data_IF_154202988644
#
_entry.id   IF_154202988644
#
_cell.length_a   1.000
_cell.length_b   1.000
_cell.length_c   1.000
_cell.angle_alpha   90.00
_cell.angle_beta   90.00
_cell.angle_gamma   90.00
#
_symmetry.space_group_name_H-M   'P 1'
#
loop_
_entity.id
_entity.type
_entity.pdbx_description
1 polymer ?
#
# COMPACT_ATOMS: atom_id res chain seq x y z
N UNK A 1 22.08 0.39 -62.62
CA UNK A 1 22.39 1.08 -61.43
C UNK A 1 22.48 0.70 -60.32
N UNK A 2 23.12 -0.01 -60.00
CA UNK A 2 23.62 -0.87 -58.61
C UNK A 2 23.77 -0.42 -57.61
N UNK A 3 22.63 0.13 -56.98
CA UNK A 3 22.70 0.15 -55.24
C UNK A 3 23.98 -0.33 -54.19
N UNK A 4 24.96 0.54 -54.08
CA UNK A 4 26.23 0.20 -53.01
C UNK A 4 25.58 -0.83 -52.00
N UNK A 5 26.23 -2.04 -51.77
CA UNK A 5 26.19 -2.93 -51.23
C UNK A 5 26.45 -2.22 -49.41
N UNK A 6 27.32 -1.89 -49.16
CA UNK A 6 26.99 -0.87 -47.96
C UNK A 6 25.78 0.26 -47.70
N UNK A 7 25.00 0.44 -48.34
CA UNK A 7 23.85 1.13 -48.50
C UNK A 7 22.75 0.05 -47.62
N UNK A 8 22.79 -1.27 -48.23
CA UNK A 8 21.93 -2.10 -47.74
C UNK A 8 22.34 -2.27 -46.58
N UNK A 9 23.53 -2.78 -45.83
CA UNK A 9 24.37 -3.08 -44.51
C UNK A 9 23.47 -2.30 -43.65
N UNK A 10 23.81 -1.03 -43.95
CA UNK A 10 23.33 -0.03 -43.17
C UNK A 10 21.85 0.08 -42.62
N UNK A 11 21.07 -0.04 -43.61
CA UNK A 11 19.52 -0.67 -43.41
C UNK A 11 19.36 -1.85 -42.98
N UNK A 12 19.79 -2.68 -43.16
CA UNK A 12 19.67 -4.27 -42.16
C UNK A 12 19.73 -3.90 -40.43
N UNK A 13 21.21 -2.98 -40.53
CA UNK A 13 21.21 -2.90 -39.04
C UNK A 13 20.36 -1.87 -38.02
N UNK A 14 20.05 -0.99 -38.60
CA UNK A 14 18.48 -0.16 -38.59
C UNK A 14 17.11 -0.81 -38.36
N UNK A 15 17.46 -2.09 -38.43
CA UNK A 15 15.95 -2.63 -38.31
C UNK A 15 16.11 -3.93 -36.71
N UNK A 16 17.11 -4.01 -36.30
CA UNK A 16 17.40 -4.25 -35.21
C UNK A 16 16.85 -3.62 -34.06
N UNK A 17 16.02 -2.90 -33.84
CA UNK A 17 15.25 -2.19 -32.60
C UNK A 17 14.91 -3.63 -31.78
N UNK A 18 15.73 -3.34 -30.50
CA UNK A 18 15.21 -4.12 -29.56
C UNK A 18 13.90 -3.77 -28.78
N UNK A 19 12.94 -4.81 -29.01
CA UNK A 19 11.70 -4.69 -28.66
C UNK A 19 11.74 -4.79 -27.65
N UNK A 20 12.08 -3.37 -26.53
CA UNK A 20 12.14 -3.72 -25.51
C UNK A 20 10.26 -4.04 -25.47
N UNK A 21 10.58 -5.52 -24.36
CA UNK A 21 9.06 -6.78 -24.19
C UNK A 21 8.89 -5.43 -23.21
N UNK A 22 7.47 -4.29 -23.41
CA UNK A 22 7.26 -4.00 -21.86
C UNK A 22 6.39 -4.58 -21.20
N UNK A 23 7.14 -4.72 -19.97
CA UNK A 23 6.63 -5.79 -19.17
C UNK A 23 5.05 -6.08 -19.25
N UNK A 24 4.85 -7.33 -19.13
CA UNK A 24 3.49 -7.26 -19.09
C UNK A 24 2.60 -7.38 -17.68
N UNK A 25 2.21 -5.96 -17.26
CA UNK A 25 1.50 -5.80 -16.37
C UNK A 25 0.67 -6.80 -15.60
N UNK A 26 -0.03 -7.55 -16.44
CA UNK A 26 -0.61 -8.45 -15.80
C UNK A 26 -0.14 -9.97 -15.22
N UNK A 27 1.46 -10.10 -15.78
CA UNK A 27 2.21 -10.76 -15.16
C UNK A 27 2.96 -9.97 -13.61
N UNK A 28 3.09 -8.70 -14.05
CA UNK A 28 3.58 -8.11 -12.25
C UNK A 28 1.97 -8.10 -11.62
N UNK A 29 0.97 -7.96 -12.08
CA UNK A 29 0.06 -7.95 -10.73
C UNK A 29 -0.11 -9.24 -10.35
N UNK A 30 0.07 -10.64 -11.11
CA UNK A 30 0.03 -12.05 -10.97
C UNK A 30 1.31 -12.49 -9.57
N UNK A 31 2.58 -11.39 -9.72
CA UNK A 31 3.79 -11.45 -8.75
C UNK A 31 3.48 -11.26 -7.73
N UNK A 32 2.89 -9.23 -7.63
CA UNK A 32 2.53 -8.58 -6.61
C UNK A 32 1.60 -9.14 -5.32
N UNK A 33 0.45 -10.05 -5.96
CA UNK A 33 -0.94 -10.90 -5.08
C UNK A 33 -0.23 -11.75 -4.39
N UNK A 34 1.04 -12.21 -4.65
CA UNK A 34 1.50 -13.41 -4.01
C UNK A 34 1.90 -12.86 -2.68
N UNK A 35 2.13 -11.47 -2.85
CA UNK A 35 2.85 -10.84 -1.34
C UNK A 35 2.02 -9.73 -0.65
N UNK A 36 0.92 -9.47 -1.11
CA UNK A 36 -0.39 -8.71 -0.37
C UNK A 36 -1.00 -9.69 0.36
N UNK A 37 -1.72 -9.09 1.29
CA UNK A 37 -2.43 -9.60 2.46
C UNK A 37 -2.87 -8.86 3.23
N UNK A 38 -4.28 -9.71 3.63
CA UNK A 38 -5.09 -9.01 4.95
C UNK A 38 -4.61 -8.80 6.01
N UNK A 39 -4.87 -7.63 6.68
CA UNK A 39 -5.24 -7.45 7.85
C UNK A 39 -5.68 -7.14 9.13
N UNK A 40 -6.06 -7.84 9.91
CA UNK A 40 -7.11 -8.28 11.17
C UNK A 40 -6.93 -8.47 11.97
N UNK A 41 -7.69 -9.04 13.18
CA UNK A 41 -7.79 -9.51 14.32
C UNK A 41 -8.63 -11.00 14.60
N UNK A 42 -8.08 -11.97 15.34
CA UNK A 42 -8.74 -12.76 15.64
C UNK A 42 -9.18 -12.96 17.13
N UNK A 43 -10.29 -13.23 17.56
CA UNK A 43 -10.99 -13.62 18.84
C UNK A 43 -11.64 -15.03 18.56
N UNK A 44 -11.44 -16.06 19.67
CA UNK A 44 -11.78 -17.23 19.64
C UNK A 44 -13.20 -17.35 19.85
N UNK A 45 -13.48 -16.10 20.67
CA UNK A 45 -14.92 -16.17 21.43
C UNK A 45 -15.80 -15.39 20.86
N UNK A 46 -15.33 -14.62 18.85
CA UNK A 46 -15.96 -14.12 18.43
C UNK A 46 -16.89 -14.47 17.53
N UNK A 47 -18.21 -13.87 16.65
CA UNK A 47 -18.31 -14.62 15.49
C UNK A 47 -18.60 -13.76 14.32
N UNK A 48 -18.35 -13.28 13.45
CA UNK A 48 -16.84 -14.61 12.95
C UNK A 48 -15.78 -14.11 13.97
N UNK A 49 -14.74 -15.03 13.74
CA UNK A 49 -13.93 -15.72 14.78
C UNK A 49 -12.58 -14.34 14.45
N UNK A 50 -12.40 -14.18 12.85
CA UNK A 50 -11.48 -13.12 12.02
C UNK A 50 -12.75 -11.95 11.84
N UNK A 51 -11.84 -10.68 11.95
CA UNK A 51 -12.45 -9.77 11.81
C UNK A 51 -11.42 -8.37 10.37
N UNK A 52 -11.33 -8.69 9.82
CA UNK A 52 -10.83 -7.76 8.70
C UNK A 52 -10.55 -6.42 8.98
N UNK A 53 -9.45 -5.86 8.72
CA UNK A 53 -9.46 -4.14 8.88
C UNK A 53 -8.55 -3.33 7.46
N UNK A 54 -8.10 -4.04 6.83
CA UNK A 54 -7.29 -3.59 5.81
C UNK A 54 -6.39 -4.52 5.22
N UNK A 55 -5.28 -3.55 4.51
CA UNK A 55 -4.59 -3.77 3.44
C UNK A 55 -2.84 -4.34 4.39
N UNK A 56 -2.11 -5.51 3.86
CA UNK A 56 -0.73 -5.23 4.23
C UNK A 56 0.09 -5.71 2.79
N UNK A 57 1.35 -5.59 3.15
CA UNK A 57 2.33 -6.17 2.12
C UNK A 57 3.87 -6.70 2.63
N UNK A 58 3.88 -7.87 2.59
CA UNK A 58 5.47 -8.99 2.82
C UNK A 58 6.33 -7.71 2.08
N UNK A 59 7.92 -7.15 2.53
CA UNK A 59 9.27 -7.21 2.45
C UNK A 59 9.85 -8.00 3.39
N UNK A 60 11.07 -7.70 2.63
CA UNK A 60 12.22 -7.69 3.00
C UNK A 60 12.97 -9.59 3.09
N UNK A 61 12.76 -10.24 4.52
CA UNK A 61 13.07 -11.77 4.98
C UNK A 61 11.40 -12.33 4.33
N UNK A 62 10.51 -11.36 4.13
CA UNK A 62 9.26 -12.72 3.90
C UNK A 62 8.81 -12.58 5.05
N UNK A 63 8.83 -11.82 6.33
CA UNK A 63 8.36 -12.15 7.48
C UNK A 63 7.81 -11.17 8.08
N UNK A 64 8.55 -9.90 7.29
CA UNK A 64 8.57 -8.38 7.38
C UNK A 64 7.16 -8.11 6.72
N UNK A 65 5.85 -7.43 7.19
CA UNK A 65 4.37 -6.52 6.59
C UNK A 65 5.08 -5.28 7.52
N UNK A 66 4.29 -4.24 5.92
CA UNK A 66 4.14 -3.13 6.03
C UNK A 66 2.85 -2.92 5.82
N UNK A 67 1.85 -2.20 6.66
CA UNK A 67 0.44 -1.63 7.12
C UNK A 67 0.49 -0.41 7.38
N UNK A 68 -0.41 0.31 7.28
CA UNK A 68 -1.40 1.21 8.12
C UNK A 68 -1.27 1.18 9.53
N UNK A 69 -1.14 2.55 10.32
CA UNK A 69 -0.59 2.26 11.99
C UNK A 69 -2.24 2.17 12.00
N UNK A 70 -3.33 2.82 11.66
CA UNK A 70 -4.64 3.14 12.02
C UNK A 70 -5.71 1.56 11.85
N UNK A 71 -4.74 0.98 10.67
CA UNK A 71 -5.36 -0.37 10.33
C UNK A 71 -4.78 -1.68 11.59
N UNK A 72 -3.88 -1.18 12.21
CA UNK A 72 -3.29 -2.02 13.27
C UNK A 72 -3.98 -1.54 14.45
N UNK A 73 -4.18 -0.34 14.75
CA UNK A 73 -5.27 0.35 16.06
C UNK A 73 -6.86 -0.37 16.17
N UNK A 74 -7.13 -0.42 14.78
CA UNK A 74 -8.38 -1.12 14.59
C UNK A 74 -8.56 -2.35 14.89
N UNK A 75 -7.31 -3.44 14.23
CA UNK A 75 -7.49 -4.48 14.76
C UNK A 75 -7.81 -4.68 16.14
N UNK A 76 -6.58 -4.12 16.82
CA UNK A 76 -6.20 -3.98 18.23
C UNK A 76 -7.08 -2.91 19.78
N UNK A 77 -8.50 -3.26 19.77
CA UNK A 77 -9.74 -2.99 20.63
C UNK A 77 -9.31 -2.86 21.87
N UNK A 78 -8.06 -3.35 22.79
CA UNK A 78 -7.60 -3.26 23.59
C UNK A 78 -7.81 -4.49 24.63
N UNK A 79 -8.82 -5.72 23.41
CA UNK A 79 -9.34 -6.58 24.59
C UNK A 79 -7.49 -7.78 24.32
N UNK A 80 -7.65 -7.97 25.90
CA UNK A 80 -6.57 -9.07 25.90
C UNK A 80 -6.70 -10.48 24.99
N UNK A 81 -7.65 -10.91 24.63
CA UNK A 81 -8.00 -12.12 23.86
C UNK A 81 -8.04 -11.91 22.52
N UNK A 82 -7.67 -10.35 21.94
CA UNK A 82 -7.70 -10.94 20.79
C UNK A 82 -6.23 -10.50 20.12
N UNK A 83 -6.28 -11.43 18.99
CA UNK A 83 -4.67 -11.28 18.69
C UNK A 83 -4.44 -10.63 17.16
N UNK A 84 -3.85 -9.64 17.09
CA UNK A 84 -3.82 -9.08 15.48
C UNK A 84 -2.49 -10.15 14.96
N UNK A 85 -2.75 -9.98 13.53
CA UNK A 85 -1.96 -10.72 12.42
C UNK A 85 -2.66 -10.38 11.31
N UNK A 86 -2.49 -11.40 10.03
CA UNK A 86 -2.58 -11.55 8.65
C UNK A 86 -3.58 -12.40 7.98
N UNK A 87 -4.04 -12.23 7.01
CA UNK A 87 -5.10 -13.43 6.41
C UNK A 87 -4.42 -13.32 5.21
N UNK A 88 -4.57 -14.88 4.75
CA UNK A 88 -4.40 -15.00 3.46
C UNK A 88 -5.15 -16.01 2.77
N UNK A 89 -5.50 -15.48 1.58
CA UNK A 89 -6.81 -16.44 0.87
C UNK A 89 -6.28 -17.90 0.60
N UNK A 90 -7.18 -18.55 0.83
CA UNK A 90 -6.81 -20.16 0.36
C UNK A 90 -7.95 -20.86 -0.47
N UNK A 91 -7.91 -20.55 -1.65
CA UNK A 91 -9.20 -20.88 -2.52
C UNK A 91 -10.68 -20.09 -2.04
N UNK A 92 -11.38 -20.99 -1.34
CA UNK A 92 -12.67 -20.73 -0.88
C UNK A 92 -12.69 -20.26 0.77
N UNK A 93 -11.76 -20.39 1.31
CA UNK A 93 -11.53 -20.28 2.78
C UNK A 93 -10.07 -19.02 2.76
N UNK A 94 -9.62 -18.96 4.27
CA UNK A 94 -8.53 -18.27 4.45
C UNK A 94 -7.68 -18.52 6.16
N UNK A 95 -6.34 -18.70 5.73
CA UNK A 95 -5.53 -18.62 7.09
C UNK A 95 -5.14 -17.52 7.57
N UNK A 96 -5.67 -17.11 8.97
CA UNK A 96 -5.27 -16.56 10.33
C UNK A 96 -3.76 -16.81 10.08
N UNK A 97 -2.47 -16.15 10.66
CA UNK A 97 -1.54 -16.29 11.10
C UNK A 97 -1.17 -15.12 11.53
N UNK A 98 -0.79 -15.10 13.53
CA UNK A 98 -0.49 -14.26 14.17
C UNK A 98 0.58 -13.29 13.54
N UNK A 99 0.96 -12.02 14.15
CA UNK A 99 1.44 -11.48 13.59
C UNK A 99 1.96 -10.54 15.10
N UNK A 100 3.57 -10.33 15.45
CA UNK A 100 3.63 -8.81 16.37
C UNK A 100 3.85 -7.82 15.80
N UNK A 101 3.41 -6.83 16.28
CA UNK A 101 3.51 -5.41 16.22
C UNK A 101 5.25 -4.92 16.44
N UNK A 102 5.56 -4.86 15.88
CA UNK A 102 7.36 -4.33 16.23
C UNK A 102 7.61 -3.21 16.10
N UNK A 103 7.13 -2.05 15.22
CA UNK A 103 6.95 -0.88 15.50
C UNK A 103 5.85 0.42 14.63
N UNK A 104 5.41 1.17 14.99
CA UNK A 104 4.25 1.97 14.74
C UNK A 104 5.03 3.35 14.35
N UNK A 105 4.49 4.25 13.11
CA UNK A 105 4.78 5.62 13.03
C UNK A 105 3.29 6.16 13.12
N UNK A 106 3.33 7.03 14.07
CA UNK A 106 2.27 7.57 14.13
C UNK A 106 2.09 8.97 12.92
N UNK A 107 3.00 9.51 12.44
CA UNK A 107 3.34 10.67 12.09
C UNK A 107 2.99 10.51 10.40
N UNK A 108 2.99 9.53 10.06
CA UNK A 108 3.30 8.69 9.01
C UNK A 108 2.40 7.75 9.06
N UNK A 109 1.48 7.58 9.67
CA UNK A 109 0.13 6.32 9.62
C UNK A 109 0.54 5.12 9.23
N UNK A 110 1.91 4.45 9.68
CA UNK A 110 2.31 3.44 9.22
C UNK A 110 2.69 2.35 10.25
N UNK A 111 2.91 0.79 9.84
CA UNK A 111 3.21 -0.05 10.94
C UNK A 111 4.06 -1.02 10.37
N UNK A 112 4.77 -1.98 10.95
CA UNK A 112 5.65 -3.01 10.83
C UNK A 112 5.23 -3.83 11.69
N UNK A 113 5.05 -5.06 11.11
CA UNK A 113 4.83 -6.52 11.86
C UNK A 113 5.59 -7.30 11.34
N UNK A 114 5.68 -8.22 12.48
CA UNK A 114 6.71 -9.45 12.03
C UNK A 114 5.53 -10.60 12.39
N UNK A 115 5.68 -11.29 10.98
CA UNK A 115 4.63 -12.86 11.29
C UNK A 115 5.70 -14.07 11.19
N UNK A 116 5.15 -15.05 12.48
CA UNK A 116 6.15 -16.36 12.80
C UNK A 116 5.38 -17.31 10.83
N UNK A 117 6.30 -18.26 11.62
CA UNK A 117 6.62 -19.47 10.37
C UNK A 117 7.24 -19.20 9.22
N UNK A 118 6.25 -20.12 8.38
CA UNK A 118 7.34 -19.80 7.24
C UNK A 118 7.87 -18.42 6.50
N UNK A 119 8.32 -18.07 6.05
CA UNK A 119 8.26 -17.12 4.89
C UNK A 119 7.44 -16.97 3.49
N UNK A 120 6.64 -15.81 3.73
CA UNK A 120 6.03 -15.83 2.44
C UNK A 120 6.91 -14.52 1.29
N UNK A 121 6.21 -14.73 -0.07
CA UNK A 121 7.04 -14.04 -1.26
C UNK A 121 6.61 -12.87 -0.90
N UNK A 122 8.14 -11.82 -1.30
CA UNK A 122 8.19 -10.50 -0.38
C UNK A 122 8.20 -9.18 -1.47
N UNK A 123 7.91 -8.54 -1.74
CA UNK A 123 8.07 -7.12 -2.56
C UNK A 123 9.63 -6.19 -2.28
N UNK A 124 10.05 -5.80 -3.44
CA UNK A 124 10.66 -5.13 -3.66
C UNK A 124 10.81 -3.95 -2.97
N UNK A 125 11.27 -3.18 -2.48
CA UNK A 125 10.84 -1.75 -2.16
C UNK A 125 11.78 -0.78 -2.83
N UNK A 126 11.60 0.59 -3.46
CA UNK A 126 12.25 1.69 -3.94
C UNK A 126 13.47 1.84 -3.38
N UNK A 127 14.32 2.73 -3.97
CA UNK A 127 15.72 3.40 -3.20
C UNK A 127 14.82 4.87 -2.19
N UNK A 128 13.03 4.96 -1.99
CA UNK A 128 13.27 6.06 -1.19
C UNK A 128 12.68 7.27 -1.96
N UNK A 129 14.05 7.38 -3.18
CA UNK A 129 13.20 8.93 -3.77
C UNK A 129 12.26 9.02 -4.35
N UNK A 130 11.93 9.84 -4.34
CA UNK A 130 10.30 10.29 -4.42
C UNK A 130 9.67 10.50 -6.07
N UNK A 131 8.56 9.68 -6.66
CA UNK A 131 8.25 9.59 -7.91
C UNK A 131 8.36 10.50 -8.72
N UNK A 132 8.09 10.98 -9.97
CA UNK A 132 8.08 12.38 -10.41
C UNK A 132 6.61 12.10 -11.11
N UNK A 133 5.58 13.23 -10.66
CA UNK A 133 4.19 13.41 -11.23
C UNK A 133 4.55 12.67 -12.86
N UNK A 134 3.10 12.66 -13.27
CA UNK A 134 2.21 11.78 -14.02
C UNK A 134 3.10 10.26 -14.35
N UNK A 135 4.06 9.90 -13.49
CA UNK A 135 4.05 8.20 -13.50
C UNK A 135 2.69 7.31 -13.14
N UNK A 136 2.39 6.99 -14.25
CA UNK A 136 1.51 5.24 -14.09
C UNK A 136 2.28 4.21 -13.10
N UNK A 137 1.20 4.07 -12.21
CA UNK A 137 1.35 2.88 -10.77
C UNK A 137 0.12 2.05 -11.25
N UNK A 138 0.33 1.08 -10.34
CA UNK A 138 -0.44 0.33 -9.74
C UNK A 138 -0.64 0.23 -8.04
N UNK A 139 -1.80 0.00 -7.86
CA UNK A 139 -2.16 -0.70 -6.56
C UNK A 139 -2.87 -1.96 -6.41
N UNK A 140 -2.60 -2.76 -4.93
CA UNK A 140 -3.53 -3.92 -4.65
C UNK A 140 -3.85 -4.08 -3.64
N UNK A 141 -5.00 -4.25 -2.98
CA UNK A 141 -5.34 -4.85 -1.76
C UNK A 141 -6.78 -5.53 -1.88
N UNK A 142 -6.86 -5.27 -0.70
CA UNK A 142 -9.32 -6.02 -0.31
C UNK A 142 -9.76 -5.02 -0.39
N UNK A 143 -10.54 -4.25 -1.37
CA UNK A 143 -11.12 -3.59 -1.10
C UNK A 143 -12.63 -4.19 -0.93
N UNK A 144 -13.11 -3.15 0.23
CA UNK A 144 -14.47 -3.53 0.71
C UNK A 144 -14.54 -5.15 2.15
N UNK A 145 -13.09 -5.72 1.82
CA UNK A 145 -12.67 -6.67 2.68
C UNK A 145 -13.14 -8.35 2.64
N UNK A 146 -13.88 -8.57 3.37
CA UNK A 146 -14.53 -9.38 3.44
C UNK A 146 -15.89 -9.37 2.71
N UNK A 147 -16.45 -8.57 2.61
CA UNK A 147 -17.35 -8.47 1.84
C UNK A 147 -17.55 -9.07 0.13
N UNK A 148 -16.23 -8.93 -0.63
CA UNK A 148 -16.12 -9.86 -1.58
C UNK A 148 -15.64 -10.66 -1.76
N UNK A 149 -15.20 -11.15 -0.80
CA UNK A 149 -13.81 -12.47 -0.38
C UNK A 149 -12.48 -11.91 -0.27
N UNK A 150 -11.57 -12.75 0.15
CA UNK A 150 -10.04 -12.04 0.21
C UNK A 150 -9.55 -12.53 -0.98
N UNK A 151 -9.97 -11.73 -2.21
CA UNK A 151 -9.62 -11.85 -3.37
C UNK A 151 -8.85 -10.71 -3.90
N UNK A 152 -7.31 -10.30 -3.61
CA UNK A 152 -6.85 -8.87 -3.97
C UNK A 152 -6.83 -8.55 -4.96
N UNK A 153 -7.35 -6.86 -5.12
CA UNK A 153 -7.81 -6.09 -6.26
C UNK A 153 -6.79 -5.71 -6.88
N UNK A 154 -6.26 -5.59 -8.18
CA UNK A 154 -5.29 -4.43 -8.83
C UNK A 154 -5.90 -3.28 -9.00
N UNK A 155 -5.55 -1.96 -8.79
CA UNK A 155 -6.17 -0.70 -9.75
C UNK A 155 -5.11 0.43 -10.16
N UNK A 156 -4.84 0.29 -10.80
CA UNK A 156 -4.44 1.41 -11.95
C UNK A 156 -4.34 2.74 -11.38
N UNK A 157 -3.47 3.93 -11.37
CA UNK A 157 -3.26 4.94 -10.77
C UNK A 157 -2.28 6.02 -11.66
N UNK A 158 -2.84 7.05 -11.69
CA UNK A 158 -1.59 8.35 -11.95
C UNK A 158 -1.20 9.18 -11.27
N UNK A 159 0.21 8.94 -10.78
CA UNK A 159 0.78 10.16 -9.86
C UNK A 159 0.44 11.69 -10.52
N UNK A 160 -0.51 11.91 -9.50
CA UNK A 160 -1.38 13.17 -10.06
C UNK A 160 -0.77 14.73 -9.60
N UNK A 161 -0.05 14.33 -8.40
CA UNK A 161 0.76 15.81 -7.68
C UNK A 161 1.65 14.81 -6.34
N UNK A 162 2.62 15.91 -5.87
CA UNK A 162 2.94 15.94 -4.64
C UNK A 162 2.88 16.69 -3.72
N UNK A 163 1.87 16.44 -2.45
CA UNK A 163 1.68 17.42 -2.29
C UNK A 163 1.96 17.14 -0.49
N UNK A 164 1.96 18.59 0.41
CA UNK A 164 2.35 18.51 1.43
C UNK A 164 0.59 17.33 2.10
N UNK A 165 0.89 17.16 3.19
CA UNK A 165 -0.39 16.81 4.07
C UNK A 165 -1.11 18.21 4.36
N UNK A 166 -2.55 18.34 3.92
CA UNK A 166 -3.11 19.19 4.38
C UNK A 166 -4.41 18.64 5.12
N UNK A 167 -4.24 18.08 6.36
CA UNK A 167 -5.42 17.74 7.25
C UNK A 167 -6.68 18.49 7.03
N UNK A 168 -7.62 17.93 6.40
CA UNK A 168 -8.90 18.63 6.51
C UNK A 168 -9.36 18.63 7.92
N UNK A 169 -9.53 20.20 7.74
CA UNK A 169 -10.35 21.15 9.02
C UNK A 169 -11.80 20.74 9.22
N UNK A 170 -12.24 19.73 10.07
CA UNK A 170 -13.24 19.02 10.32
C UNK A 170 -14.08 20.43 10.90
N UNK A 171 -14.46 21.62 10.07
CA UNK A 171 -16.02 22.43 10.34
C UNK A 171 -14.75 23.33 10.70
N UNK A 172 -15.31 24.36 9.87
CA UNK A 172 -14.85 26.02 10.03
C UNK A 172 -15.11 26.91 11.00
N UNK A 173 -15.51 26.34 12.09
CA UNK A 173 -16.42 26.60 13.25
C UNK A 173 -15.92 26.31 14.68
N UNK A 174 -14.38 25.67 14.70
CA UNK A 174 -14.00 24.95 16.34
C UNK A 174 -12.53 24.53 15.77
N UNK A 175 -12.26 26.09 15.51
CA UNK A 175 -10.23 25.54 15.67
C UNK A 175 -10.09 25.52 17.24
N UNK A 176 -10.26 24.43 17.98
CA UNK A 176 -9.66 24.19 19.27
C UNK A 176 -8.19 24.01 19.10
N UNK A 177 -7.68 24.08 20.41
CA UNK A 177 -6.55 23.99 20.47
C UNK A 177 -5.70 22.80 20.15
N UNK A 178 -6.46 21.43 20.05
CA UNK A 178 -5.66 20.26 19.38
C UNK A 178 -5.81 20.31 17.66
N UNK A 179 -6.70 21.53 16.97
CA UNK A 179 -6.66 21.50 15.34
C UNK A 179 -5.41 22.34 15.32
N UNK A 180 -4.84 23.09 16.46
CA UNK A 180 -3.74 24.31 16.23
C UNK A 180 -2.55 23.44 16.03
N UNK A 181 -2.34 22.68 17.19
CA UNK A 181 -0.97 21.51 17.38
C UNK A 181 -1.28 20.64 15.78
N UNK A 182 -2.50 20.16 15.41
CA UNK A 182 -2.33 19.15 14.45
C UNK A 182 -1.77 20.48 13.09
N UNK A 183 -2.29 20.95 12.92
CA UNK A 183 -1.53 22.28 11.91
C UNK A 183 -0.04 22.88 12.30
N UNK A 184 0.55 22.52 13.31
CA UNK A 184 2.08 22.73 13.76
C UNK A 184 2.46 21.27 13.31
N UNK A 185 2.11 20.28 13.21
CA UNK A 185 3.16 18.65 12.89
C UNK A 185 3.69 19.03 11.76
N UNK A 186 5.28 18.70 11.81
CA UNK A 186 5.59 18.40 10.42
C UNK A 186 4.85 17.88 9.23
N UNK A 187 4.87 18.77 8.31
CA UNK A 187 4.18 18.34 6.60
C UNK A 187 5.29 18.02 6.09
N UNK A 188 4.45 16.50 5.81
CA UNK A 188 5.49 15.94 5.07
C UNK A 188 4.87 15.74 3.54
N UNK A 189 5.56 15.54 2.57
CA UNK A 189 4.45 14.87 1.11
C UNK A 189 3.89 13.68 1.08
N UNK A 190 3.13 13.60 0.07
CA UNK A 190 2.10 12.39 0.12
C UNK A 190 2.11 12.56 -1.60
N UNK A 191 1.91 11.34 -2.13
CA UNK A 191 1.11 11.14 -3.45
C UNK A 191 -0.36 11.10 -3.90
N UNK A 192 -0.51 12.24 -4.53
CA UNK A 192 -2.22 12.22 -5.23
C UNK A 192 -2.16 10.91 -6.26
N UNK A 193 -2.88 10.76 -5.85
CA UNK A 193 -3.67 9.31 -7.28
C UNK A 193 -4.68 9.77 -7.44
N UNK A 194 -4.69 9.52 -9.44
CA UNK A 194 -5.84 9.22 -9.87
C UNK A 194 -6.18 8.03 -9.76
N UNK A 195 -7.09 7.92 -8.80
CA UNK A 195 -7.58 6.40 -9.01
C UNK A 195 -9.00 6.55 -7.49
N UNK A 196 -9.37 5.32 -7.66
CA UNK A 196 -10.61 5.03 -6.61
C UNK A 196 -10.09 4.06 -6.02
N UNK A 197 -9.70 4.69 -4.46
CA UNK A 197 -9.54 3.64 -3.60
C UNK A 197 -10.71 3.41 -2.75
N UNK A 198 -11.35 1.96 -1.89
CA UNK A 198 -11.99 1.78 -1.22
C UNK A 198 -11.92 1.74 0.39
N UNK A 199 -12.56 1.42 0.78
CA UNK A 199 -12.43 1.22 2.66
C UNK A 199 -11.52 -0.33 2.20
N UNK A 200 -10.75 -0.69 3.27
CA UNK A 200 -10.12 -2.37 2.92
C UNK A 200 -8.36 -1.56 2.14
N UNK A 201 -8.61 -0.88 1.01
CA UNK A 201 -7.44 -0.54 0.57
C UNK A 201 -6.08 0.18 1.19
N UNK A 202 -6.60 0.64 2.82
CA UNK A 202 -5.82 1.38 3.08
C UNK A 202 -4.31 0.19 3.75
N UNK A 203 -3.17 0.48 3.57
CA UNK A 203 -2.06 -0.32 3.81
C UNK A 203 -1.58 -1.13 2.19
N UNK A 204 -2.43 -1.38 1.16
CA UNK A 204 -2.11 -1.72 0.15
C UNK A 204 -0.36 -0.53 -0.30
N UNK A 205 0.32 -1.76 -1.41
CA UNK A 205 1.37 -1.14 -1.74
C UNK A 205 0.82 -0.45 -3.00
N UNK A 206 1.63 0.59 -3.33
CA UNK A 206 1.78 1.48 -4.82
C UNK A 206 2.51 0.97 -5.14
N UNK A 207 2.60 0.51 -6.30
CA UNK A 207 4.32 -0.05 -7.22
C UNK A 207 4.33 0.40 -8.64
N UNK A 208 5.48 0.19 -9.34
CA UNK A 208 5.78 0.39 -10.91
C UNK A 208 4.99 -0.72 -11.21
N UNK A 209 4.15 -0.46 -12.63
CA UNK A 209 3.33 -1.41 -12.72
C UNK A 209 4.22 -2.42 -13.86
N UNK A 210 5.64 -2.11 -14.44
CA UNK A 210 6.64 -2.53 -15.10
C UNK A 210 7.37 -3.62 -14.03
N UNK A 211 7.79 -3.23 -12.86
CA UNK A 211 8.78 -4.23 -11.87
C UNK A 211 8.37 -4.76 -10.68
N UNK A 212 6.93 -4.09 -10.27
CA UNK A 212 6.40 -4.42 -9.18
C UNK A 212 7.09 -3.39 -8.07
N UNK A 213 8.03 -3.30 -7.99
CA UNK A 213 8.58 -2.24 -7.48
C UNK A 213 7.96 -1.22 -6.47
N UNK A 214 8.35 -1.15 -5.00
CA UNK A 214 7.15 -0.06 -4.33
C UNK A 214 7.25 0.81 -3.75
N UNK A 215 6.85 2.03 -4.46
CA UNK A 215 7.12 3.23 -4.14
C UNK A 215 6.26 4.19 -3.08
N UNK A 216 5.38 3.21 -2.70
CA UNK A 216 4.20 4.01 -1.66
C UNK A 216 3.14 2.93 -0.94
N UNK A 217 2.56 3.52 -0.18
CA UNK A 217 1.72 2.73 0.67
C UNK A 217 -0.06 3.70 0.73
N UNK A 218 -0.77 3.18 0.39
CA UNK A 218 -1.82 4.12 0.18
C UNK A 218 -2.54 4.09 1.98
N UNK A 219 -2.99 5.33 2.13
CA UNK A 219 -3.68 5.72 2.81
C UNK A 219 -5.11 6.53 3.23
N UNK A 220 -6.32 5.84 3.60
CA UNK A 220 -7.19 6.21 3.00
C UNK A 220 -7.85 7.18 4.26
N UNK A 221 -7.07 7.45 5.71
CA UNK A 221 -7.25 7.96 6.44
C UNK A 221 -7.32 9.53 6.35
N UNK A 222 -6.67 10.32 5.35
CA UNK A 222 -6.31 11.39 4.56
C UNK A 222 -7.98 11.51 3.62
N UNK A 223 -8.48 10.59 3.80
CA UNK A 223 -9.73 11.39 3.28
C UNK A 223 -11.06 11.32 3.79
N UNK A 224 -10.59 11.22 5.42
CA UNK A 224 -12.30 10.89 6.14
C UNK A 224 -12.54 12.00 6.30
N UNK A 225 -13.06 12.91 6.38
CA UNK A 225 -14.08 13.61 5.98
C UNK A 225 -15.65 13.49 4.99
N UNK A 226 -14.93 11.81 4.30
CA UNK A 226 -15.65 11.24 3.13
C UNK A 226 -15.95 9.68 3.30
N UNK A 227 -15.99 9.43 4.50
CA UNK A 227 -16.05 7.69 4.85
C UNK A 227 -17.43 7.29 4.29
N UNK A 228 -18.50 7.72 4.66
CA UNK A 228 -19.70 6.86 4.03
C UNK A 228 -19.73 7.88 3.21
N UNK A 229 -19.34 8.70 2.06
CA UNK A 229 -19.28 9.72 1.08
C UNK A 229 -18.38 8.63 -0.07
N UNK A 230 -17.18 7.98 0.60
CA UNK A 230 -16.50 7.16 -0.46
C UNK A 230 -17.21 5.85 -1.39
N UNK A 231 -17.81 5.42 -0.49
CA UNK A 231 -19.04 4.10 -1.30
C UNK A 231 -20.26 4.48 -1.88
N UNK A 232 -20.77 5.63 -1.71
CA UNK A 232 -21.98 6.33 -2.25
C UNK A 232 -21.63 7.28 -3.97
N UNK A 233 -20.21 8.09 -3.64
CA UNK A 233 -19.46 9.37 -4.25
C UNK A 233 -18.28 9.16 -4.37
N UNK A 234 -17.67 8.11 -5.07
CA UNK A 234 -16.22 8.07 -4.73
C UNK A 234 -15.19 9.45 -5.73
N UNK A 235 -14.53 10.09 -4.68
CA UNK A 235 -13.93 11.14 -5.48
C UNK A 235 -13.59 11.02 -6.17
N UNK A 236 -12.58 9.65 -7.01
CA UNK A 236 -11.73 9.15 -7.75
C UNK A 236 -10.36 9.61 -7.24
N UNK A 237 -9.82 10.39 -6.14
CA UNK A 237 -8.75 11.07 -5.47
C UNK A 237 -8.24 9.83 -4.25
N UNK A 238 -7.01 9.49 -4.60
CA UNK A 238 -6.72 8.51 -3.41
C UNK A 238 -5.41 8.90 -3.26
N UNK A 239 -5.19 8.99 -1.61
CA UNK A 239 -3.55 9.19 -1.38
C UNK A 239 -2.61 8.24 -0.82
N UNK A 240 -0.96 8.39 -1.00
CA UNK A 240 -0.75 7.29 -0.79
C UNK A 240 1.10 7.97 -0.09
N UNK A 241 1.46 7.12 1.00
CA UNK A 241 2.16 7.70 1.88
C UNK A 241 3.52 7.51 0.83
N UNK A 242 4.36 7.88 0.23
CA UNK A 242 6.11 7.75 0.32
C UNK A 242 6.63 6.31 0.92
N UNK A 243 7.47 5.38 -0.11
CA UNK A 243 8.21 4.48 0.71
C UNK A 243 9.03 4.55 1.36
N UNK A 244 9.56 6.02 1.52
CA UNK A 244 10.56 6.36 2.40
C UNK A 244 10.84 6.17 3.71
N UNK A 245 9.24 6.49 4.37
CA UNK A 245 9.02 6.30 5.34
C UNK A 245 8.66 5.08 5.76
N UNK A 246 8.76 4.03 5.38
CA UNK A 246 8.16 2.07 5.61
C UNK A 246 9.89 1.46 5.37
N UNK A 247 10.84 2.34 4.73
CA UNK A 247 12.14 1.82 4.74
C UNK A 247 12.74 2.21 6.21
N UNK A 248 12.62 3.24 6.47
CA UNK A 248 12.43 4.22 7.90
C UNK A 248 12.28 3.12 8.96
N UNK A 249 10.74 2.83 9.12
CA UNK A 249 10.23 2.25 9.76
C UNK A 249 10.62 0.67 9.83
N UNK A 250 11.61 0.35 8.71
CA UNK A 250 11.75 -1.04 8.94
C UNK A 250 13.34 -1.02 9.75
N UNK A 251 13.78 -0.43 9.51
CA UNK A 251 15.56 -0.10 10.37
C UNK A 251 15.32 0.49 11.71
N UNK A 252 14.05 0.64 11.99
CA UNK A 252 14.00 0.93 13.51
C UNK A 252 13.87 -0.63 14.62
N UNK A 253 14.99 -0.60 15.23
CA UNK A 253 14.98 -1.75 16.10
C UNK A 253 14.02 -1.65 16.93
N UNK A 254 14.06 -3.33 17.21
CA UNK A 254 12.39 -3.36 18.33
C UNK A 254 12.65 -3.28 19.72
N UNK A 255 12.27 -1.80 20.09
CA UNK A 255 12.55 -1.91 21.34
C UNK A 255 12.70 0.22 21.75
N UNK A 256 12.25 0.57 20.80
CA UNK A 256 11.86 2.36 21.18
C UNK A 256 10.22 2.16 20.85
N UNK A 257 9.49 1.46 21.86
CA UNK A 257 8.47 2.43 22.43
C UNK A 257 8.55 3.14 23.54
N UNK A 258 8.40 4.28 23.96
CA UNK A 258 8.48 4.88 25.08
C UNK A 258 6.82 5.72 25.05
#
# INVERSE_FOLDING_TARGET
>A
MSIPLRLLILWLFCCMHAHAVAADFSATIASVKKSVVGIGSHKQTRSPAVVFSGTGFIVGDGRSVITNAHVVTASMKGDPLETVGIVIGRGEGFEFRPARVVSVDAEHDLAHLVIEGAALPALQLGDGALMAEGKELGFTGFPLGMVLGLHPVTHRALLSAITPIVMPSLSSGKLGAGAIMQLQRARFPVYQLDATAYPGNSGSPVYDPQTGIVYGVINMVFVKGLKESAITSPSGITYAVPIVHARDILQRKSGAAK
#
